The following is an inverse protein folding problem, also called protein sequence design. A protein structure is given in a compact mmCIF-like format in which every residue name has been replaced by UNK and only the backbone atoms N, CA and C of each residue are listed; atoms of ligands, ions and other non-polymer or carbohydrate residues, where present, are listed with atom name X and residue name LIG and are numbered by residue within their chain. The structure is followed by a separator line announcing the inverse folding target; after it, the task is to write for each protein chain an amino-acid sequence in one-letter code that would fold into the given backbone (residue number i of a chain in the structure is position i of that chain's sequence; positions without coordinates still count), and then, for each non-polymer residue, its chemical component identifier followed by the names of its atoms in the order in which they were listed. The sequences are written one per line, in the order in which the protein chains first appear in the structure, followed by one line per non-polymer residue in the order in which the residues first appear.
data_IF_638237579414
#
_entry.id   IF_638237579414
#
_cell.length_a   1.000
_cell.length_b   1.000
_cell.length_c   1.000
_cell.angle_alpha   90.00
_cell.angle_beta   90.00
_cell.angle_gamma   90.00
#
_symmetry.space_group_name_H-M   'P 1'
#
loop_
_entity.id
_entity.type
_entity.pdbx_description
1 polymer ?
#
# COMPACT_ATOMS: atom_id res chain seq x y z
N UNK A 1 3.34 -12.33 -2.35
CA UNK A 1 4.07 -11.81 -0.60
C UNK A 1 4.84 -10.97 -0.19
N UNK A 2 4.19 -9.99 0.32
CA UNK A 2 5.28 -8.30 1.00
C UNK A 2 5.39 -8.91 1.85
N UNK A 3 5.22 -9.32 2.86
CA UNK A 3 5.81 -8.97 4.36
C UNK A 3 7.11 -9.97 4.32
N UNK A 4 7.48 -11.06 3.83
CA UNK A 4 8.99 -11.49 3.69
C UNK A 4 9.70 -11.05 3.02
N UNK A 5 9.74 -10.10 2.50
CA UNK A 5 10.57 -9.07 0.95
C UNK A 5 11.09 -8.12 2.19
N UNK A 6 9.78 -7.13 2.75
CA UNK A 6 9.61 -5.67 3.63
C UNK A 6 10.27 -5.47 4.49
N UNK A 7 9.38 -6.89 5.53
CA UNK A 7 10.22 -6.71 6.64
C UNK A 7 10.85 -8.71 7.48
N UNK A 8 10.69 -9.16 6.35
CA UNK A 8 11.85 -10.32 6.80
C UNK A 8 10.93 -11.73 7.64
N UNK A 9 9.64 -11.65 7.43
CA UNK A 9 8.61 -12.34 8.54
C UNK A 9 7.37 -12.53 7.74
N UNK A 10 6.50 -14.02 7.83
CA UNK A 10 5.11 -14.03 7.37
C UNK A 10 4.25 -12.86 7.54
N UNK A 11 4.16 -12.78 9.55
CA UNK A 11 3.37 -12.35 9.86
C UNK A 11 1.78 -12.66 10.05
N UNK A 12 1.70 -14.33 9.72
CA UNK A 12 0.74 -14.88 9.41
C UNK A 12 -0.99 -14.89 10.43
N UNK A 13 -0.68 -13.90 11.22
CA UNK A 13 -1.96 -13.70 12.15
C UNK A 13 -2.06 -11.80 11.53
N UNK A 14 -1.90 -11.06 10.88
CA UNK A 14 -1.92 -9.73 10.45
C UNK A 14 -2.96 -9.93 9.07
N UNK A 15 -3.28 -8.93 8.54
CA UNK A 15 -3.98 -8.63 7.65
C UNK A 15 -3.08 -8.85 6.47
N UNK A 16 -1.76 -8.13 6.64
CA UNK A 16 -0.42 -7.81 5.37
C UNK A 16 -0.26 -9.49 5.39
N UNK A 17 -0.09 -10.38 5.76
CA UNK A 17 0.09 -11.47 5.18
C UNK A 17 -0.80 -12.25 4.03
N UNK A 18 -1.74 -11.14 3.56
CA UNK A 18 -2.14 -11.62 2.35
C UNK A 18 -1.77 -10.26 1.20
N UNK A 19 -0.89 -9.65 1.24
CA UNK A 19 -0.46 -8.56 0.71
C UNK A 19 0.47 -8.59 -0.32
N UNK A 20 -0.11 -8.05 -1.46
CA UNK A 20 1.17 -8.75 -2.67
C UNK A 20 2.17 -7.37 -3.30
N UNK A 21 3.32 -7.12 -3.68
CA UNK A 21 3.94 -6.35 -4.30
C UNK A 21 3.57 -6.12 -5.60
N UNK A 22 3.26 -4.45 -6.20
CA UNK A 22 2.88 -4.77 -7.23
C UNK A 22 3.75 -3.67 -8.36
N UNK A 23 4.78 -3.10 -7.24
CA UNK A 23 5.83 -1.75 -7.75
C UNK A 23 6.63 -2.08 -7.05
N UNK A 24 8.20 -1.71 -6.98
CA UNK A 24 9.27 -1.60 -6.87
C UNK A 24 9.67 -0.25 -7.01
N UNK A 25 10.72 0.41 -6.76
CA UNK A 25 11.57 1.77 -6.81
C UNK A 25 12.99 0.64 -7.33
N UNK A 26 13.11 -0.51 -6.51
CA UNK A 26 14.65 -0.73 -6.43
C UNK A 26 15.39 -0.27 -5.31
N UNK A 27 14.68 0.25 -4.36
CA UNK A 27 15.78 0.71 -3.50
C UNK A 27 15.14 0.22 -1.90
N UNK A 28 14.23 -0.30 -1.56
CA UNK A 28 13.25 -0.71 -0.37
C UNK A 28 11.67 0.44 -0.56
N UNK A 29 11.67 0.40 -1.01
CA UNK A 29 10.14 1.33 -1.73
C UNK A 29 9.08 0.05 -2.20
N UNK A 30 8.24 -0.21 -1.62
CA UNK A 30 7.15 -0.91 -2.64
C UNK A 30 5.68 -0.21 -2.42
N UNK A 31 5.00 -0.70 -3.64
CA UNK A 31 3.87 -0.52 -3.53
C UNK A 31 3.07 -1.91 -3.36
N UNK A 32 1.75 -1.78 -2.29
CA UNK A 32 1.72 -3.55 -2.48
C UNK A 32 0.17 -3.40 -2.40
N UNK A 33 -0.88 -4.57 -2.67
CA UNK A 33 -2.24 -4.80 -2.44
C UNK A 33 -2.74 -5.85 -1.65
N UNK A 34 -3.65 -5.47 -1.10
CA UNK A 34 -4.72 -6.46 -0.12
C UNK A 34 -5.59 -7.59 -1.13
N UNK A 35 -4.97 -8.72 -1.38
CA UNK A 35 -5.83 -9.66 -2.29
C UNK A 35 -7.06 -10.28 -1.16
N UNK A 36 -7.21 -9.88 -0.16
CA UNK A 36 -8.07 -10.61 0.31
C UNK A 36 -9.48 -10.40 -0.04
N UNK A 37 -10.31 -11.31 -0.50
CA UNK A 37 -12.19 -10.64 -1.01
C UNK A 37 -12.35 -9.70 0.14
N UNK A 38 -12.35 -9.70 0.99
CA UNK A 38 -13.63 -9.01 2.37
C UNK A 38 -12.43 -7.32 2.10
N UNK A 39 -11.57 -6.96 2.31
CA UNK A 39 -10.64 -6.12 1.88
C UNK A 39 -10.49 -5.30 0.57
N UNK A 40 -11.15 -6.20 -0.63
CA UNK A 40 -11.19 -5.68 -1.71
C UNK A 40 -9.94 -5.07 -2.69
N UNK A 41 -8.54 -5.42 -2.42
CA UNK A 41 -7.78 -4.76 -3.44
C UNK A 41 -6.99 -3.56 -3.29
N UNK A 42 -7.63 -2.91 -1.79
CA UNK A 42 -6.62 -1.79 -1.00
C UNK A 42 -5.26 -1.60 -1.71
N UNK A 43 -4.96 -0.48 -1.97
CA UNK A 43 -3.27 -0.35 -2.29
C UNK A 43 -2.57 0.39 -1.05
N UNK A 44 -1.29 0.25 -1.22
CA UNK A 44 -0.43 1.25 0.01
C UNK A 44 0.87 1.37 -0.13
N UNK A 45 1.01 2.45 0.28
CA UNK A 45 2.74 2.57 -0.19
C UNK A 45 2.88 1.79 1.47
N UNK A 46 4.51 0.91 0.82
CA UNK A 46 5.02 0.24 2.01
C UNK A 46 6.38 0.38 1.97
N UNK A 47 6.90 0.33 2.87
CA UNK A 47 8.52 0.60 3.74
C UNK A 47 8.52 -0.14 4.90
N UNK A 48 10.09 -0.36 5.14
CA UNK A 48 10.36 -1.27 6.43
C UNK A 48 9.25 -0.43 7.79
N UNK A 49 9.43 0.93 7.37
CA UNK A 49 8.68 1.49 8.41
C UNK A 49 7.41 1.52 8.55
N UNK A 50 6.46 1.37 7.75
CA UNK A 50 5.26 1.83 7.72
C UNK A 50 4.18 0.29 7.01
N UNK A 51 4.80 -0.84 6.74
CA UNK A 51 4.22 -1.71 6.09
C UNK A 51 3.88 -2.61 6.83
N UNK A 52 2.43 -2.39 7.18
CA UNK A 52 1.88 -3.94 7.95
C UNK A 52 2.04 -2.94 9.65
N UNK A 53 1.99 -1.83 10.03
CA UNK A 53 2.36 -0.83 10.94
C UNK A 53 0.66 0.11 10.92
N UNK A 54 0.02 -0.40 12.46
CA UNK A 54 -1.22 0.36 12.64
C UNK A 54 -0.90 1.88 12.91
N UNK A 55 -1.85 2.55 11.79
CA UNK A 55 -1.84 4.31 12.18
C UNK A 55 -0.35 4.51 10.91
N UNK A 56 -0.53 3.87 10.41
CA UNK A 56 0.99 4.01 9.49
C UNK A 56 1.17 3.66 8.32
N UNK A 57 -0.07 3.00 8.49
CA UNK A 57 0.18 1.85 6.62
C UNK A 57 -1.17 2.48 5.86
N UNK A 58 -0.50 3.95 5.11
CA UNK A 58 -1.91 4.60 4.38
C UNK A 58 -2.17 4.14 3.05
N UNK A 59 -3.49 4.17 3.38
CA UNK A 59 -3.82 3.83 1.99
C UNK A 59 -3.75 4.68 0.85
N UNK A 60 -3.29 4.31 -0.11
CA UNK A 60 -2.70 5.50 -1.08
C UNK A 60 -3.83 5.20 -2.79
N UNK A 61 -4.91 3.87 -2.79
CA UNK A 61 -5.47 3.65 -3.67
C UNK A 61 -6.89 2.98 -3.06
N UNK A 62 -8.13 3.09 -4.23
CA UNK A 62 -9.33 1.64 -3.26
C UNK A 62 -9.21 0.32 -3.93
N UNK A 63 -8.62 0.44 -4.99
CA UNK A 63 -8.02 -0.72 -5.68
C UNK A 63 -7.08 -0.74 -7.15
N UNK A 64 -6.58 -1.87 -7.61
CA UNK A 64 -5.36 -1.39 -8.50
C UNK A 64 -5.82 -1.04 -9.41
N UNK A 65 -7.06 -0.78 -10.18
CA UNK A 65 -7.14 0.45 -11.23
C UNK A 65 -7.29 1.78 -10.76
N UNK A 66 -7.98 2.07 -9.61
CA UNK A 66 -7.75 3.67 -8.90
C UNK A 66 -6.10 3.78 -8.71
N UNK A 67 -5.24 2.70 -8.55
CA UNK A 67 -4.03 2.97 -8.55
C UNK A 67 -3.52 3.52 -9.76
N UNK A 68 -3.50 2.63 -10.49
CA UNK A 68 -2.97 2.74 -12.09
C UNK A 68 -3.60 4.38 -12.87
N UNK A 69 -5.15 4.68 -12.78
CA UNK A 69 -5.50 5.79 -12.92
C UNK A 69 -5.13 7.16 -12.42
N UNK A 70 -4.60 6.82 -11.26
CA UNK A 70 -3.94 8.48 -10.20
C UNK A 70 -2.51 8.23 -10.71
N UNK A 71 -1.84 7.45 -10.75
CA UNK A 71 -0.55 7.49 -11.36
C UNK A 71 -0.34 8.11 -12.91
N UNK A 72 -1.05 7.35 -13.73
CA UNK A 72 -1.17 8.16 -15.41
C UNK A 72 -1.86 9.92 -14.70
N UNK A 73 -2.78 10.10 -14.02
CA UNK A 73 -3.12 11.38 -14.31
C UNK A 73 -1.72 12.43 -13.69
N UNK A 74 -1.14 11.56 -12.31
CA UNK A 74 0.36 12.08 -11.90
C UNK A 74 1.27 12.56 -12.91
N UNK A 75 1.38 12.04 -14.18
CA UNK A 75 2.22 11.95 -14.94
C UNK A 75 3.50 11.59 -14.83
N UNK A 76 3.75 10.72 -13.86
CA UNK A 76 5.47 10.98 -12.90
C UNK A 76 5.66 12.11 -12.74
N UNK A 77 5.15 12.82 -12.06
CA UNK A 77 5.71 13.67 -11.15
C UNK A 77 6.08 12.57 -9.34
N UNK A 78 6.24 13.24 -8.79
CA UNK A 78 6.12 13.42 -7.35
C UNK A 78 5.04 12.11 -6.87
N UNK A 79 5.36 11.48 -5.71
CA UNK A 79 3.96 10.36 -5.49
C UNK A 79 3.12 11.10 -5.17
N UNK A 80 1.82 10.89 -5.77
CA UNK A 80 0.68 11.53 -5.88
C UNK A 80 0.22 11.66 -4.12
N UNK A 81 0.03 10.66 -3.31
CA UNK A 81 -0.55 10.85 -2.04
C UNK A 81 0.72 11.44 -1.04
N UNK A 82 1.50 12.03 -1.74
CA UNK A 82 2.57 13.29 -0.77
C UNK A 82 2.31 14.66 -1.11
N UNK A 83 0.78 14.73 -1.94
CA UNK A 83 0.80 16.62 -2.58
C UNK A 83 0.09 16.94 -1.51
N UNK A 84 0.27 18.13 -0.81
CA UNK A 84 -0.47 19.00 -0.06
C UNK A 84 -1.82 18.57 0.11
N UNK A 85 -2.87 18.68 -1.38
CA UNK A 85 -3.71 18.66 -1.76
C UNK A 85 -4.72 16.94 -1.64
N UNK A 86 -3.65 16.10 -1.50
CA UNK A 86 -3.78 14.83 -1.12
C UNK A 86 -5.24 14.94 -0.38
N UNK A 87 -6.24 13.93 -0.50
CA UNK A 87 -7.46 13.64 0.78
C UNK A 87 -7.01 12.26 0.60
N UNK A 88 -6.03 11.87 2.23
CA UNK A 88 -6.23 10.85 2.75
C UNK A 88 -7.38 9.56 2.97
N UNK A 89 -7.25 8.52 2.21
CA UNK A 89 -8.36 7.44 2.14
C UNK A 89 -8.21 6.71 3.59
N UNK A 90 -7.69 7.37 4.53
CA UNK A 90 -7.39 5.88 5.54
C UNK A 90 -6.27 5.68 5.89
N UNK A 91 -5.91 4.45 6.77
CA UNK A 91 -5.03 3.82 7.15
C UNK A 91 -5.39 2.29 6.75
N UNK A 92 -4.55 1.51 6.16
CA UNK A 92 -5.19 0.04 6.48
C UNK A 92 -6.31 -0.78 7.36
N UNK A 93 -5.73 -0.30 8.94
CA UNK A 93 -6.90 -1.19 9.59
C UNK A 93 -7.58 -0.24 10.15
N UNK A 94 -8.29 0.95 9.18
CA UNK A 94 -9.38 1.83 9.61
C UNK A 94 -10.65 0.85 9.43
N UNK A 95 -11.36 0.41 10.82
CA UNK A 95 -12.34 -0.44 10.63
C UNK A 95 -12.15 -1.57 11.31
N UNK A 96 -10.77 -2.50 11.27
CA UNK A 96 -10.79 -3.86 12.25
C UNK A 96 -10.64 -3.78 13.24
#
# INVERSE_FOLDING_TARGET
MANPVIVGELCEEDISSEWYIVCTDGKGEYLTIDLNEDRKGKCYDSFFDRHGIVGETQVIATSFTDLIQRLLENKGEHWYWLRDDFSTLGDAYDGD
#
